data_IF_573817081708
#
_entry.id   IF_573817081708
#
_cell.length_a   1.000
_cell.length_b   1.000
_cell.length_c   1.000
_cell.angle_alpha   90.00
_cell.angle_beta   90.00
_cell.angle_gamma   90.00
#
_symmetry.space_group_name_H-M   'P 1'
#
loop_
_entity.id
_entity.type
_entity.pdbx_description
1 polymer ?
#
# COMPACT_ATOMS: atom_id res chain seq x y z
N UNK A 1 -23.53 -10.60 -0.87
CA UNK A 1 -22.51 -9.80 -1.13
C UNK A 1 -21.39 -10.56 -2.24
N UNK A 2 -20.62 -10.02 -2.64
CA UNK A 2 -19.75 -10.39 -3.63
C UNK A 2 -18.34 -10.77 -2.69
N UNK A 3 -17.74 -11.46 -3.21
CA UNK A 3 -16.33 -11.81 -2.20
C UNK A 3 -15.42 -10.31 -2.81
N UNK A 4 -15.37 -9.78 -3.51
CA UNK A 4 -14.57 -8.46 -4.16
C UNK A 4 -15.18 -7.22 -2.80
N UNK A 5 -16.89 -7.50 -2.87
CA UNK A 5 -17.22 -6.14 -1.84
C UNK A 5 -16.55 -6.25 -0.57
N UNK A 6 -16.67 -7.92 -0.16
CA UNK A 6 -16.53 -8.22 1.08
C UNK A 6 -15.04 -7.47 1.72
N UNK A 7 -14.19 -7.80 0.86
CA UNK A 7 -12.36 -7.54 0.59
C UNK A 7 -12.49 -5.92 0.26
N UNK A 8 -13.03 -5.16 -0.09
CA UNK A 8 -13.39 -3.73 -0.35
C UNK A 8 -13.84 -2.71 0.73
N UNK A 9 -14.81 -3.99 1.56
CA UNK A 9 -14.94 -3.41 2.74
C UNK A 9 -13.85 -3.44 4.16
N UNK A 10 -13.82 -4.44 4.23
CA UNK A 10 -12.53 -4.90 5.34
C UNK A 10 -10.90 -3.98 4.91
N UNK A 11 -10.74 -3.28 3.72
CA UNK A 11 -9.72 -2.27 3.45
C UNK A 11 -10.28 -0.72 3.84
N UNK A 12 -9.57 -0.19 4.53
CA UNK A 12 -9.74 1.05 5.15
C UNK A 12 -9.96 2.46 4.12
N UNK A 13 -9.52 2.28 3.44
CA UNK A 13 -9.64 3.42 2.28
C UNK A 13 -10.68 2.78 1.28
N UNK A 14 -11.32 1.47 1.41
CA UNK A 14 -12.88 1.27 1.16
C UNK A 14 -12.39 1.03 -0.36
N UNK A 15 -11.34 0.56 -0.85
CA UNK A 15 -11.15 0.32 -2.73
C UNK A 15 -9.93 -0.70 -2.59
N UNK A 16 -9.98 -1.36 -3.74
CA UNK A 16 -8.70 -2.29 -4.15
C UNK A 16 -7.60 -1.25 -4.82
N UNK A 17 -6.74 -1.61 -4.38
CA UNK A 17 -5.58 -0.43 -4.98
C UNK A 17 -5.02 -0.77 -6.21
N UNK A 18 -5.14 0.58 -7.05
CA UNK A 18 -4.57 0.57 -8.11
C UNK A 18 -2.41 0.65 -8.14
N UNK A 19 -2.31 0.09 -9.83
CA UNK A 19 -0.54 0.19 -9.76
C UNK A 19 -0.27 1.58 -9.31
N UNK A 20 -0.68 2.57 -9.26
CA UNK A 20 0.03 3.75 -9.31
C UNK A 20 -0.37 4.16 -7.87
N UNK A 21 -1.05 3.11 -6.79
CA UNK A 21 -0.63 3.54 -5.58
C UNK A 21 0.65 3.06 -4.92
N UNK A 22 1.22 1.91 -5.37
CA UNK A 22 2.55 1.26 -5.27
C UNK A 22 3.64 2.60 -6.04
N UNK A 23 3.58 2.89 -7.39
CA UNK A 23 4.41 3.40 -7.83
C UNK A 23 5.42 4.84 -7.18
N UNK A 24 4.43 5.66 -6.33
CA UNK A 24 5.64 6.41 -5.56
C UNK A 24 6.17 6.14 -4.45
N UNK A 25 5.88 4.49 -3.98
CA UNK A 25 6.56 4.17 -2.78
C UNK A 25 8.47 3.50 -4.02
N UNK A 26 7.77 2.89 -5.25
CA UNK A 26 8.93 2.73 -5.82
C UNK A 26 10.07 3.82 -6.72
N UNK A 27 9.15 4.84 -7.00
CA UNK A 27 9.75 5.89 -6.99
C UNK A 27 11.00 6.49 -6.23
N UNK A 28 10.12 6.61 -4.70
CA UNK A 28 11.11 6.90 -3.61
C UNK A 28 11.83 6.26 -3.29
N UNK A 29 11.76 5.11 -3.00
CA UNK A 29 13.22 3.87 -3.01
C UNK A 29 13.82 3.49 -4.22
N UNK A 30 13.66 4.18 -5.57
CA UNK A 30 14.66 4.34 -6.30
C UNK A 30 15.71 5.62 -6.60
N UNK A 31 15.43 6.54 -5.93
CA UNK A 31 15.73 7.99 -5.93
C UNK A 31 17.00 7.88 -4.67
N UNK A 32 17.64 9.38 -4.90
CA UNK A 32 18.48 9.68 -3.90
C UNK A 32 17.91 9.81 -2.65
N UNK A 33 16.27 10.17 -2.12
CA UNK A 33 15.90 10.52 -1.14
C UNK A 33 15.57 9.41 -0.13
N UNK A 34 16.00 8.38 -0.71
CA UNK A 34 16.15 6.74 0.16
C UNK A 34 17.47 6.71 0.24
N UNK A 35 18.55 7.16 -0.08
CA UNK A 35 19.99 6.35 0.00
C UNK A 35 20.11 5.73 1.27
N UNK A 36 20.29 5.74 2.14
CA UNK A 36 20.20 4.99 3.51
C UNK A 36 19.21 4.48 4.23
N UNK A 37 18.00 4.70 3.28
CA UNK A 37 16.95 3.55 3.83
C UNK A 37 17.05 2.01 3.33
N UNK A 38 17.63 1.01 4.15
CA UNK A 38 17.60 -0.23 3.06
C UNK A 38 17.52 -1.30 4.34
N UNK A 39 16.45 -2.71 4.28
CA UNK A 39 16.26 -3.40 4.99
C UNK A 39 14.94 -3.46 6.05
N UNK A 40 14.11 -2.35 5.20
CA UNK A 40 12.91 -2.12 5.62
C UNK A 40 11.82 -2.62 4.52
N UNK A 41 10.18 -2.88 5.28
CA UNK A 41 9.24 -3.45 4.34
C UNK A 41 8.44 -2.09 4.64
N UNK A 42 8.08 -1.56 3.26
CA UNK A 42 7.35 -0.09 3.32
C UNK A 42 5.94 -1.00 2.67
N UNK A 43 5.12 -0.78 4.02
CA UNK A 43 3.93 -1.40 3.22
C UNK A 43 3.18 -0.51 2.55
N UNK A 44 2.20 -0.72 1.34
CA UNK A 44 1.51 0.26 0.79
C UNK A 44 0.11 -0.76 0.64
N UNK A 45 -1.09 -0.87 1.28
CA UNK A 45 -2.09 -1.49 1.58
C UNK A 45 -3.67 -1.05 1.51
N UNK A 46 -2.99 0.50 2.03
CA UNK A 46 -5.08 1.49 1.75
C UNK A 46 -5.10 0.86 3.61
N UNK A 47 -4.07 0.37 4.47
CA UNK A 47 -4.62 0.28 6.03
C UNK A 47 -5.16 -1.02 6.26
N UNK A 48 -5.13 -2.21 5.77
CA UNK A 48 -5.22 -3.52 5.69
C UNK A 48 -5.07 -4.07 6.96
N UNK A 49 -3.55 -3.96 7.10
CA UNK A 49 -2.79 -5.09 8.04
C UNK A 49 -2.24 -3.53 9.28
N UNK A 50 -3.04 -2.75 9.37
CA UNK A 50 -2.64 -2.06 10.86
C UNK A 50 -4.22 -1.39 10.88
N UNK A 51 -5.11 -2.04 11.46
CA UNK A 51 -6.71 -1.41 11.64
C UNK A 51 -6.62 -1.62 13.29
N UNK A 52 -6.27 -0.53 13.99
CA UNK A 52 -6.06 -0.26 15.70
C UNK A 52 -7.60 0.49 15.89
#
# INVERSE_FOLDING_TARGET
MSELEAVTQAIPSRRIGDPEDIAGAAVFLASDLSRDVNGEALVIDGGDTHTE
#
